data_IF_965727629997
#
_entry.id   IF_965727629997
#
_cell.length_a   1.000
_cell.length_b   1.000
_cell.length_c   1.000
_cell.angle_alpha   90.00
_cell.angle_beta   90.00
_cell.angle_gamma   90.00
#
_symmetry.space_group_name_H-M   'P 1'
#
loop_
_entity.id
_entity.type
_entity.pdbx_description
1 polymer ?
#
# COMPACT_ATOMS: atom_id res chain seq x y z
N UNK A 1 -5.49 11.37 -12.59
CA UNK A 1 -5.23 10.83 -12.10
C UNK A 1 -6.25 10.59 -10.65
N UNK A 2 -7.22 9.92 -10.07
CA UNK A 2 -8.22 9.92 -9.27
C UNK A 2 -7.78 8.97 -7.76
N UNK A 3 -8.38 9.40 -6.39
CA UNK A 3 -8.02 8.65 -5.65
C UNK A 3 -9.13 7.04 -5.35
N UNK A 4 -8.20 6.40 -4.98
CA UNK A 4 -9.38 5.23 -4.61
C UNK A 4 -9.22 4.81 -2.82
N UNK A 5 -10.01 3.67 -2.83
CA UNK A 5 -10.16 2.90 -1.62
C UNK A 5 -9.29 1.91 -1.33
N UNK A 6 -8.21 1.65 -1.98
CA UNK A 6 -7.50 0.68 -1.87
C UNK A 6 -6.18 1.20 -1.44
N UNK A 7 -5.14 0.36 -0.56
CA UNK A 7 -4.47 0.26 0.00
C UNK A 7 -3.17 -0.75 -0.05
N UNK A 8 -2.00 -0.30 -0.06
CA UNK A 8 -0.85 -1.15 -0.02
C UNK A 8 -0.07 -1.09 0.98
N UNK A 9 0.49 -1.99 1.74
CA UNK A 9 1.38 -1.56 3.29
C UNK A 9 0.68 -0.21 3.83
N UNK A 10 -0.68 -0.27 3.83
CA UNK A 10 -1.10 0.83 5.02
C UNK A 10 -1.67 2.26 3.84
N UNK A 11 -0.54 2.37 2.92
CA UNK A 11 -0.62 3.36 2.08
C UNK A 11 -1.31 3.26 1.07
N UNK A 12 -2.62 4.41 0.74
CA UNK A 12 -3.43 4.90 -0.31
C UNK A 12 -2.65 4.98 -1.60
N UNK A 13 -3.86 4.26 -2.89
CA UNK A 13 -3.05 4.20 -4.41
C UNK A 13 -4.39 5.14 -5.00
N UNK A 14 -3.31 5.61 -5.74
CA UNK A 14 -4.03 6.66 -6.87
C UNK A 14 -4.25 5.81 -8.11
N UNK A 15 -5.05 5.94 -8.92
CA UNK A 15 -5.38 5.61 -10.30
C UNK A 15 -5.29 6.39 -11.20
N UNK A 16 -4.58 5.91 -12.47
CA UNK A 16 -4.09 6.98 -13.50
C UNK A 16 -4.32 6.14 -14.87
N UNK A 17 -5.25 6.48 -16.14
CA UNK A 17 -5.27 5.76 -16.81
C UNK A 17 -4.85 4.07 -16.69
N UNK A 18 -5.15 3.29 -16.21
CA UNK A 18 -5.81 2.04 -15.73
C UNK A 18 -4.18 1.59 -14.80
N UNK A 19 -3.23 2.69 -14.56
CA UNK A 19 -1.84 2.64 -13.89
C UNK A 19 -2.74 2.87 -12.41
N UNK A 20 -1.54 2.41 -11.46
CA UNK A 20 -1.65 2.19 -10.06
C UNK A 20 -0.40 2.74 -9.39
N UNK A 21 -0.79 4.24 -8.61
CA UNK A 21 0.58 4.16 -8.00
C UNK A 21 0.22 4.34 -6.72
N UNK A 22 1.48 3.75 -5.63
CA UNK A 22 1.71 4.36 -3.91
C UNK A 22 1.39 5.77 -3.74
N UNK A 23 0.68 5.50 -3.01
CA UNK A 23 0.82 7.37 -2.11
C UNK A 23 1.84 7.26 -0.79
N UNK A 24 2.06 8.21 -0.58
CA UNK A 24 3.11 8.58 0.63
C UNK A 24 2.26 8.66 1.96
N UNK A 25 1.16 8.75 1.41
CA UNK A 25 -0.08 9.08 2.22
C UNK A 25 -0.37 8.16 3.11
N UNK A 26 -0.66 7.92 4.14
CA UNK A 26 -1.37 6.68 5.04
C UNK A 26 -2.32 7.12 5.95
N UNK A 27 -2.35 8.14 6.30
CA UNK A 27 -3.29 9.19 7.23
C UNK A 27 -4.86 9.77 6.30
N UNK A 28 -5.47 8.68 6.84
CA UNK A 28 -7.16 9.39 6.06
C UNK A 28 -7.72 10.38 6.28
N UNK A 29 -7.22 11.42 7.08
CA UNK A 29 -7.91 12.73 6.70
C UNK A 29 -7.00 13.24 5.80
N UNK A 30 -5.85 13.20 5.93
CA UNK A 30 -5.24 13.57 4.22
C UNK A 30 -5.60 13.50 3.16
N UNK A 31 -5.50 11.96 3.54
CA UNK A 31 -6.18 11.44 1.84
C UNK A 31 -7.53 12.22 1.62
N UNK A 32 -8.21 12.36 2.34
CA UNK A 32 -9.51 12.79 2.11
C UNK A 32 -9.63 14.58 2.02
N UNK A 33 -8.30 15.42 2.58
CA UNK A 33 -8.10 16.50 2.13
C UNK A 33 -7.15 16.94 0.76
N UNK A 34 -6.41 16.00 0.25
CA UNK A 34 -5.31 15.94 -0.62
C UNK A 34 -6.77 16.50 -2.14
N UNK A 35 -5.58 17.28 -2.67
CA UNK A 35 -6.20 18.28 -4.02
C UNK A 35 -5.54 17.50 -5.01
N UNK A 36 -6.63 17.53 -5.96
CA UNK A 36 -5.82 16.63 -7.64
C UNK A 36 -4.64 17.36 -8.20
N UNK A 37 -4.61 19.17 -7.74
CA UNK A 37 -3.29 19.69 -8.08
C UNK A 37 -2.29 18.90 -7.62
N UNK A 38 -2.42 18.35 -5.96
CA UNK A 38 -1.20 17.73 -5.21
C UNK A 38 -0.93 16.61 -5.65
N UNK A 39 -1.56 15.55 -5.91
CA UNK A 39 -1.53 14.01 -6.59
C UNK A 39 -0.06 13.44 -7.08
N UNK A 40 0.49 14.50 -7.43
CA UNK A 40 1.66 14.34 -8.15
C UNK A 40 2.79 14.38 -6.87
N UNK A 41 3.04 15.17 -6.23
CA UNK A 41 3.98 15.57 -4.90
C UNK A 41 3.23 14.54 -4.18
N UNK A 42 2.93 13.19 -3.82
CA UNK A 42 2.70 12.51 -3.52
C UNK A 42 2.06 10.81 -4.00
N UNK A 43 2.99 10.76 -5.19
CA UNK A 43 3.30 9.86 -5.87
C UNK A 43 4.03 9.28 -5.75
N UNK A 44 4.42 8.23 -5.71
CA UNK A 44 5.50 7.20 -5.53
C UNK A 44 6.00 6.04 -6.17
N UNK A 45 6.07 4.91 -5.92
CA UNK A 45 5.96 3.88 -6.74
C UNK A 45 4.71 3.21 -7.98
N UNK A 46 5.13 2.70 -9.18
CA UNK A 46 3.84 2.07 -9.75
C UNK A 46 4.24 0.89 -9.07
N UNK A 47 2.53 0.23 -8.87
CA UNK A 47 2.15 -1.05 -8.30
C UNK A 47 1.22 -1.03 -8.98
N UNK A 48 1.45 -1.35 -10.40
CA UNK A 48 0.05 -1.60 -11.19
C UNK A 48 0.10 -3.28 -11.11
N UNK A 49 1.25 -3.91 -11.58
CA UNK A 49 1.13 -5.41 -11.55
C UNK A 49 1.23 -6.07 -10.44
N UNK A 50 1.62 -5.56 -9.02
CA UNK A 50 1.40 -5.88 -8.20
C UNK A 50 0.12 -6.16 -7.64
N UNK A 51 -0.68 -4.69 -7.83
CA UNK A 51 -1.69 -4.89 -7.21
C UNK A 51 -2.99 -5.53 -7.93
N UNK A 52 -3.07 -5.60 -9.62
CA UNK A 52 -3.54 -6.32 -10.35
C UNK A 52 -3.61 -8.21 -10.51
N UNK A 53 -2.57 -8.22 -9.60
CA UNK A 53 -2.23 -9.62 -9.33
C UNK A 53 -3.00 -10.10 -7.72
N UNK A 54 -2.77 -9.28 -7.02
CA UNK A 54 -3.41 -9.18 -5.55
C UNK A 54 -4.51 -9.24 -5.79
N UNK A 55 -5.26 -8.18 -6.49
CA UNK A 55 -7.01 -8.66 -7.00
C UNK A 55 -7.53 -9.49 -7.29
N UNK A 56 -6.86 -10.48 -8.46
CA UNK A 56 -7.20 -10.89 -9.33
C UNK A 56 -7.00 -12.82 -8.55
N UNK A 57 -5.82 -12.72 -7.29
CA UNK A 57 -5.45 -13.98 -6.37
C UNK A 57 -6.56 -13.77 -5.48
N UNK A 58 -7.14 -12.77 -4.47
CA UNK A 58 -8.02 -12.63 -3.70
C UNK A 58 -9.81 -12.34 -4.35
N UNK A 59 -9.36 -11.87 -5.67
CA UNK A 59 -10.97 -11.23 -5.91
C UNK A 59 -11.30 -10.29 -5.10
N UNK A 60 -10.75 -9.22 -4.98
CA UNK A 60 -11.23 -7.94 -4.25
C UNK A 60 -10.69 -6.91 -5.00
N UNK A 61 -11.49 -5.87 -5.46
CA UNK A 61 -10.90 -4.71 -6.31
C UNK A 61 -11.02 -3.47 -5.63
N UNK A 62 -12.15 -3.42 -4.28
CA UNK A 62 -12.35 -2.30 -3.87
C UNK A 62 -12.03 -2.17 -2.17
N UNK A 63 -11.82 -1.15 -1.18
CA UNK A 63 -12.07 -0.90 0.14
C UNK A 63 -11.25 -2.01 1.15
N UNK A 64 -10.14 -2.21 0.38
CA UNK A 64 -9.17 -3.52 1.09
C UNK A 64 -7.68 -2.61 1.22
N UNK A 65 -6.96 -3.25 2.02
CA UNK A 65 -6.12 -3.13 2.65
C UNK A 65 -4.67 -4.14 2.37
N UNK A 66 -3.93 -4.63 1.31
CA UNK A 66 -3.02 -5.42 1.05
C UNK A 66 -1.83 -5.19 1.73
N UNK A 67 -1.65 -6.80 2.88
CA UNK A 67 -0.20 -6.52 3.06
C UNK A 67 0.77 -7.26 2.36
N UNK A 68 1.52 -6.88 1.19
CA UNK A 68 2.23 -7.41 0.80
C UNK A 68 3.93 -7.39 0.94
N UNK A 69 3.99 -8.69 1.50
CA UNK A 69 5.79 -8.97 1.92
C UNK A 69 6.52 -8.11 1.14
N UNK A 70 7.76 -7.09 1.30
CA UNK A 70 8.05 -6.41 0.86
C UNK A 70 9.41 -8.01 0.52
N UNK A 71 9.60 -7.93 -0.49
CA UNK A 71 10.62 -9.12 -1.13
C UNK A 71 11.83 -8.63 -0.95
N UNK A 72 12.41 -7.50 -0.93
CA UNK A 72 13.10 -7.03 -0.06
C UNK A 72 13.46 -6.45 1.38
N UNK A 73 12.24 -6.33 2.11
CA UNK A 73 12.09 -6.41 3.43
C UNK A 73 12.60 -7.59 3.97
N UNK A 74 13.53 -8.57 4.14
CA UNK A 74 13.78 -9.55 4.41
C UNK A 74 13.67 -9.22 6.32
N UNK A 75 12.43 -9.94 6.57
CA UNK A 75 12.17 -9.54 7.83
C UNK A 75 13.15 -10.37 8.82
N UNK A 76 13.94 -9.45 9.45
CA UNK A 76 15.30 -10.57 10.55
C UNK A 76 14.74 -11.22 11.81
N UNK A 77 14.33 -12.14 11.32
CA UNK A 77 13.71 -12.97 12.12
C UNK A 77 14.78 -12.69 13.61
N UNK A 78 13.81 -12.28 14.30
CA UNK A 78 14.29 -12.04 15.51
C UNK A 78 14.64 -13.51 16.79
N UNK A 79 14.69 -14.28 16.70
CA UNK A 79 14.75 -15.15 17.78
C UNK A 79 14.62 -14.69 18.95
N UNK A 80 14.03 -14.77 19.20
CA UNK A 80 13.87 -14.48 20.73
C UNK A 80 14.17 -15.52 21.66
N UNK A 81 15.52 -15.55 22.55
CA UNK A 81 15.84 -16.68 23.30
C UNK A 81 15.19 -16.34 24.67
N UNK A 82 13.96 -16.96 24.74
CA UNK A 82 13.64 -17.27 25.79
C UNK A 82 14.52 -17.68 27.08
N UNK A 83 14.81 -16.66 27.93
CA UNK A 83 15.34 -16.85 29.07
C UNK A 83 14.31 -17.22 30.21
N UNK A 84 13.92 -18.17 30.49
CA UNK A 84 13.06 -18.78 31.43
C UNK A 84 13.90 -18.45 32.89
N UNK A 85 13.67 -18.12 33.70
CA UNK A 85 14.03 -17.78 34.86
C UNK A 85 13.24 -18.79 35.47
N UNK A 86 14.55 -19.23 36.43
CA UNK A 86 13.90 -20.74 37.42
C UNK A 86 14.37 -20.08 38.83
#
# INVERSE_FOLDING_TARGET
MKKTNIRIRSNFVFEDKNEYFLSSVNDIQQWKELKEDEFNGFKEEDVTNRLKSLMKEYDIYTNVNFYDEDKNNTTKKIELEKKGGG
#
